data_IF_721177488901
#
_entry.id   IF_721177488901
#
_cell.length_a   1.000
_cell.length_b   1.000
_cell.length_c   1.000
_cell.angle_alpha   90.00
_cell.angle_beta   90.00
_cell.angle_gamma   90.00
#
_symmetry.space_group_name_H-M   'P 1'
#
loop_
_entity.id
_entity.type
_entity.pdbx_description
1 polymer ?
#
# COMPACT_ATOMS: atom_id res chain seq x y z
N UNK A 1 -29.12 2.88 -10.52
CA UNK A 1 -28.45 3.41 -11.62
C UNK A 1 -27.31 3.14 -11.48
N UNK A 2 -26.55 1.67 -12.22
CA UNK A 2 -25.38 1.80 -12.38
C UNK A 2 -24.53 2.56 -12.67
N UNK A 3 -23.41 3.11 -12.22
CA UNK A 3 -21.97 3.72 -12.53
C UNK A 3 -21.48 2.46 -13.10
N UNK A 4 -20.60 2.09 -14.45
CA UNK A 4 -19.69 1.38 -14.95
C UNK A 4 -18.60 1.94 -14.40
N UNK A 5 -18.02 1.70 -13.04
CA UNK A 5 -16.48 2.10 -13.41
C UNK A 5 -15.39 1.75 -14.32
N UNK A 6 -15.40 2.66 -15.20
CA UNK A 6 -14.05 2.69 -16.12
C UNK A 6 -12.95 1.85 -16.26
N UNK A 7 -12.92 0.57 -17.00
CA UNK A 7 -12.28 -0.72 -17.20
C UNK A 7 -10.50 0.28 -17.47
N UNK A 8 -10.38 1.61 -18.36
CA UNK A 8 -9.40 1.37 -18.67
C UNK A 8 -8.44 2.72 -18.11
N UNK A 9 -7.41 2.70 -17.21
CA UNK A 9 -6.42 3.31 -16.90
C UNK A 9 -6.20 4.14 -17.91
N UNK A 10 -6.12 5.42 -17.73
CA UNK A 10 -5.94 6.39 -19.17
C UNK A 10 -4.26 6.66 -19.33
N UNK A 11 -4.17 5.99 -20.79
CA UNK A 11 -3.20 6.23 -21.42
C UNK A 11 -2.07 7.19 -21.75
N UNK A 12 -1.27 7.58 -20.29
CA UNK A 12 -0.10 8.47 -20.66
C UNK A 12 1.15 7.23 -20.92
N UNK A 13 2.45 8.54 -21.38
CA UNK A 13 3.62 7.73 -21.25
C UNK A 13 4.59 7.49 -20.03
N UNK A 14 3.40 7.10 -18.77
CA UNK A 14 4.10 7.35 -17.84
C UNK A 14 5.18 6.49 -17.49
N UNK A 15 6.58 7.20 -17.77
CA UNK A 15 7.99 6.52 -16.99
C UNK A 15 7.91 7.19 -15.76
N UNK A 16 9.13 6.51 -14.46
CA UNK A 16 8.76 7.06 -13.45
C UNK A 16 9.48 7.93 -13.27
N UNK A 17 9.12 9.29 -12.29
CA UNK A 17 7.93 8.76 -11.48
C UNK A 17 7.03 8.51 -11.78
N UNK A 18 5.85 8.14 -10.80
CA UNK A 18 4.41 7.61 -11.03
C UNK A 18 3.46 8.87 -9.78
N UNK A 19 2.55 9.49 -10.22
CA UNK A 19 1.47 10.26 -9.20
C UNK A 19 0.67 9.62 -8.81
N UNK A 20 0.35 8.15 -9.03
CA UNK A 20 -0.56 7.26 -8.63
C UNK A 20 -0.29 5.89 -8.04
N UNK A 21 -1.14 4.89 -7.15
CA UNK A 21 -0.75 3.51 -7.63
C UNK A 21 -1.86 3.04 -9.00
N UNK A 22 -2.93 3.74 -9.40
CA UNK A 22 -3.04 3.49 -10.84
C UNK A 22 -2.22 3.58 -11.94
N UNK A 23 -1.68 4.60 -11.94
CA UNK A 23 -0.60 4.73 -12.87
C UNK A 23 0.27 4.17 -12.83
N UNK A 24 1.24 3.60 -11.88
CA UNK A 24 2.17 2.64 -11.81
C UNK A 24 1.38 1.49 -12.07
N UNK A 25 0.25 1.27 -11.59
CA UNK A 25 -0.18 -0.37 -12.22
C UNK A 25 -0.16 -0.41 -13.38
N UNK A 26 -0.97 0.78 -14.01
CA UNK A 26 -0.99 0.68 -15.88
C UNK A 26 0.53 0.86 -16.69
N UNK A 27 1.62 1.18 -16.00
CA UNK A 27 2.86 1.02 -16.19
C UNK A 27 3.20 -0.23 -16.29
N UNK A 28 3.24 -1.16 -14.91
CA UNK A 28 3.22 -2.29 -14.54
C UNK A 28 2.42 -3.57 -15.89
N UNK A 29 1.22 -3.08 -15.66
CA UNK A 29 0.41 -4.07 -17.12
C UNK A 29 1.21 -3.78 -18.74
N UNK A 30 1.49 -2.59 -19.41
CA UNK A 30 2.19 -2.37 -20.25
C UNK A 30 3.19 -3.27 -20.50
N UNK A 31 3.99 -3.14 -19.32
CA UNK A 31 5.46 -4.03 -19.63
C UNK A 31 5.09 -5.69 -19.45
N UNK A 32 4.05 -5.94 -19.24
CA UNK A 32 3.91 -7.22 -18.97
C UNK A 32 4.16 -8.08 -17.33
N UNK A 33 4.43 -6.55 -16.66
CA UNK A 33 4.54 -7.31 -14.78
C UNK A 33 3.55 -7.11 -14.25
N UNK A 34 2.19 -7.18 -14.89
CA UNK A 34 1.10 -7.19 -14.12
C UNK A 34 0.32 -8.02 -14.68
N UNK A 35 -0.23 -9.05 -13.43
CA UNK A 35 -1.23 -9.66 -14.21
C UNK A 35 -2.16 -10.04 -13.76
N UNK A 36 -3.91 -9.66 -14.59
CA UNK A 36 -4.96 -9.65 -14.36
C UNK A 36 -5.67 -10.78 -13.93
N UNK A 37 -6.42 -10.72 -12.89
CA UNK A 37 -7.20 -12.55 -12.40
C UNK A 37 -8.47 -11.87 -12.17
N UNK A 38 -8.97 -12.88 -13.35
CA UNK A 38 -10.79 -12.50 -13.02
C UNK A 38 -11.21 -12.45 -11.53
N UNK A 39 -10.70 -13.42 -11.09
CA UNK A 39 -11.87 -13.79 -9.80
C UNK A 39 -10.48 -14.78 -9.05
N UNK A 40 -10.95 -14.25 -7.20
CA UNK A 40 -10.14 -15.69 -6.37
C UNK A 40 -11.02 -15.84 -5.42
N UNK A 41 -11.16 -17.02 -4.55
CA UNK A 41 -11.70 -17.69 -3.59
C UNK A 41 -10.72 -17.77 -2.37
N UNK A 42 -11.08 -16.47 -1.61
CA UNK A 42 -10.23 -16.29 -0.38
C UNK A 42 -10.66 -17.43 0.92
N UNK A 43 -12.07 -17.51 1.08
CA UNK A 43 -12.64 -18.54 1.64
C UNK A 43 -11.81 -19.70 1.91
N UNK A 44 -11.07 -20.29 0.54
CA UNK A 44 -10.22 -21.28 0.45
C UNK A 44 -8.98 -20.35 0.31
N UNK A 45 -8.50 -19.36 0.58
CA UNK A 45 -7.25 -19.28 0.92
C UNK A 45 -6.41 -18.96 -0.70
N UNK A 46 -6.98 -18.99 -1.60
CA UNK A 46 -6.62 -18.90 -3.13
C UNK A 46 -5.71 -17.68 -3.66
N UNK A 47 -5.84 -16.23 -2.68
CA UNK A 47 -5.24 -15.25 -2.53
C UNK A 47 -3.62 -15.53 -1.65
N UNK A 48 -3.77 -16.01 -0.52
CA UNK A 48 -2.15 -16.60 0.08
C UNK A 48 -1.76 -17.37 -0.94
N UNK A 49 -2.14 -18.41 -1.36
CA UNK A 49 -1.47 -19.47 -2.22
C UNK A 49 -0.77 -19.38 -2.95
N UNK A 50 -1.52 -18.14 -4.14
CA UNK A 50 -1.01 -17.82 -5.13
C UNK A 50 0.21 -17.01 -4.53
N UNK A 51 0.36 -15.94 -3.75
CA UNK A 51 1.21 -14.77 -3.60
C UNK A 51 2.30 -15.73 -3.14
N UNK A 52 2.46 -16.92 -2.19
CA UNK A 52 3.41 -17.71 -2.02
C UNK A 52 4.21 -18.24 -3.11
N UNK A 53 3.20 -19.19 -3.94
CA UNK A 53 3.77 -19.97 -4.62
C UNK A 53 4.07 -19.41 -5.67
N UNK A 54 3.72 -17.89 -6.37
CA UNK A 54 4.07 -17.06 -6.95
C UNK A 54 5.66 -16.86 -6.82
N UNK A 55 5.83 -16.17 -5.58
CA UNK A 55 6.76 -15.57 -5.00
C UNK A 55 8.19 -16.95 -4.99
N UNK A 56 7.99 -17.94 -4.29
CA UNK A 56 8.76 -19.00 -4.24
C UNK A 56 9.22 -19.79 -5.95
N UNK A 57 7.99 -19.15 -7.12
CA UNK A 57 8.17 -19.82 -8.03
C UNK A 57 9.18 -18.94 -9.05
N UNK A 58 8.73 -17.80 -8.72
CA UNK A 58 9.24 -16.59 -9.86
C UNK A 58 10.57 -15.53 -8.84
N UNK A 59 10.59 -15.58 -7.97
CA UNK A 59 11.40 -14.33 -7.05
C UNK A 59 11.44 -13.10 -7.41
N UNK A 60 12.34 -12.61 -8.12
CA UNK A 60 13.06 -11.41 -8.88
C UNK A 60 11.77 -11.24 -10.11
N UNK A 61 11.69 -12.23 -11.22
CA UNK A 61 10.51 -11.83 -12.07
C UNK A 61 8.73 -12.20 -11.44
N UNK A 62 8.31 -12.51 -10.59
CA UNK A 62 7.68 -12.45 -9.65
C UNK A 62 6.39 -11.01 -10.42
N UNK A 63 5.61 -11.51 -10.94
CA UNK A 63 4.41 -9.58 -11.54
C UNK A 63 4.10 -9.79 -10.08
N UNK A 64 3.54 -7.85 -10.17
CA UNK A 64 2.55 -7.75 -9.57
C UNK A 64 1.35 -8.42 -10.28
N UNK A 65 0.46 -8.50 -9.20
CA UNK A 65 -1.54 -8.92 -9.84
C UNK A 65 -2.45 -8.14 -9.34
N UNK A 66 -3.44 -8.18 -9.99
CA UNK A 66 -4.87 -7.48 -9.75
C UNK A 66 -5.94 -8.48 -9.94
N UNK A 67 -6.02 -8.91 -8.34
CA UNK A 67 -7.39 -9.71 -8.51
C UNK A 67 -9.04 -8.67 -8.81
N UNK A 68 -9.47 -9.06 -10.04
CA UNK A 68 -10.74 -8.10 -10.27
C UNK A 68 -12.03 -8.10 -8.85
N UNK A 69 -12.13 -9.71 -8.72
CA UNK A 69 -13.13 -9.67 -7.54
C UNK A 69 -12.19 -10.76 -6.91
N UNK A 70 -12.84 -10.84 -5.24
CA UNK A 70 -12.65 -11.58 -4.60
C UNK A 70 -14.13 -12.31 -3.59
N UNK A 71 -13.82 -13.33 -3.40
CA UNK A 71 -14.97 -14.03 -2.74
C UNK A 71 -14.32 -14.73 -1.14
N UNK A 72 -14.96 -13.69 -0.64
CA UNK A 72 -14.98 -13.74 0.96
C UNK A 72 -15.89 -13.73 2.37
N UNK A 73 -16.21 -14.33 3.09
CA UNK A 73 -17.85 -14.66 3.92
C UNK A 73 -18.78 -15.28 2.56
N UNK A 74 -18.36 -16.27 2.07
CA UNK A 74 -19.58 -16.47 1.09
C UNK A 74 -20.16 -15.52 0.07
N UNK A 75 -19.09 -14.55 -0.23
CA UNK A 75 -19.63 -12.93 -0.61
C UNK A 75 -19.22 -12.64 -1.75
N UNK A 76 -18.77 -12.42 -2.72
CA UNK A 76 -18.18 -11.63 -3.98
C UNK A 76 -17.93 -9.90 -3.76
N UNK A 77 -16.78 -9.62 -3.77
CA UNK A 77 -16.32 -8.10 -3.57
C UNK A 77 -15.98 -7.77 -5.18
N UNK A 78 -16.65 -6.84 -5.52
CA UNK A 78 -16.22 -6.14 -6.66
C UNK A 78 -14.73 -4.88 -6.40
N UNK A 79 -14.49 -4.87 -5.17
CA UNK A 79 -13.22 -3.79 -5.48
C UNK A 79 -12.10 -4.66 -5.57
N UNK A 80 -11.48 -4.02 -6.53
CA UNK A 80 -9.98 -4.81 -6.92
C UNK A 80 -9.19 -5.35 -5.79
N UNK A 81 -8.41 -6.24 -5.59
CA UNK A 81 -7.11 -6.10 -4.85
C UNK A 81 -5.84 -6.39 -5.55
N UNK A 82 -4.94 -5.24 -5.43
CA UNK A 82 -3.63 -5.01 -5.89
C UNK A 82 -2.74 -5.42 -5.00
N UNK A 83 -1.71 -7.08 -5.48
CA UNK A 83 -0.89 -7.23 -4.71
C UNK A 83 0.27 -7.48 -5.22
N UNK A 84 1.65 -7.34 -4.75
CA UNK A 84 2.89 -7.50 -4.87
C UNK A 84 3.71 -6.46 -6.16
N UNK A 85 3.24 -4.90 -5.44
CA UNK A 85 3.35 -4.34 -6.31
C UNK A 85 4.89 -4.20 -5.88
N UNK A 86 5.43 -3.72 -5.16
CA UNK A 86 7.02 -3.64 -4.97
C UNK A 86 7.85 -5.22 -4.80
N UNK A 87 7.43 -5.93 -5.34
CA UNK A 87 8.18 -7.38 -4.89
C UNK A 87 8.99 -7.60 -5.53
N UNK A 88 9.95 -7.02 -6.05
CA UNK A 88 11.22 -7.41 -6.89
C UNK A 88 12.10 -5.43 -6.92
N UNK A 89 13.35 -6.06 -6.32
CA UNK A 89 14.09 -4.45 -6.41
C UNK A 89 13.95 -3.90 -8.23
N UNK A 90 13.37 -4.57 -9.14
CA UNK A 90 13.50 -3.75 -10.27
C UNK A 90 12.37 -2.54 -10.01
N UNK A 91 11.00 -3.28 -9.20
CA UNK A 91 9.86 -2.91 -8.98
C UNK A 91 10.27 -1.45 -8.27
N UNK A 92 10.74 -1.53 -7.08
CA UNK A 92 11.43 -0.71 -6.04
C UNK A 92 12.00 0.46 -6.86
N UNK A 93 13.36 0.27 -7.82
CA UNK A 93 13.94 1.07 -8.63
C UNK A 93 13.45 1.68 -9.62
N UNK A 94 12.63 1.28 -10.34
CA UNK A 94 11.74 2.04 -11.05
C UNK A 94 10.93 3.16 -10.25
N UNK A 95 10.06 2.59 -9.44
CA UNK A 95 9.32 3.67 -8.38
C UNK A 95 10.89 4.71 -7.79
N UNK A 96 12.01 4.75 -7.02
CA UNK A 96 12.60 5.78 -6.69
C UNK A 96 12.80 6.11 -7.90
N UNK A 97 13.16 6.09 -9.22
CA UNK A 97 13.82 6.48 -10.44
C UNK A 97 15.24 6.56 -10.58
N UNK A 98 15.55 5.09 -9.97
CA UNK A 98 16.77 4.68 -10.81
C UNK A 98 16.68 4.67 -12.14
N UNK A 99 17.60 5.37 -12.93
CA UNK A 99 17.82 5.41 -14.10
C UNK A 99 18.48 4.12 -14.93
N UNK A 100 19.37 3.52 -14.13
CA UNK A 100 20.56 2.55 -14.60
C UNK A 100 19.55 1.34 -14.36
N UNK A 101 18.77 0.36 -14.95
CA UNK A 101 18.44 -0.61 -14.62
C UNK A 101 19.13 -1.98 -15.07
N UNK A 102 19.13 -2.99 -14.30
CA UNK A 102 19.71 -4.45 -14.56
C UNK A 102 18.82 -5.45 -14.00
N UNK A 103 19.38 -6.90 -14.55
CA UNK A 103 18.43 -7.86 -14.11
C UNK A 103 19.00 -8.73 -13.32
N UNK A 104 20.48 -8.15 -12.83
CA UNK A 104 21.05 -8.78 -11.88
C UNK A 104 20.60 -8.10 -10.37
N UNK A 105 19.81 -8.80 -9.42
CA UNK A 105 19.58 -8.75 -8.13
C UNK A 105 20.01 -7.61 -7.42
N UNK A 106 21.53 -8.30 -7.02
CA UNK A 106 22.46 -7.77 -6.35
C UNK A 106 23.28 -6.56 -6.50
N UNK A 107 23.06 -6.08 -8.01
CA UNK A 107 23.51 -4.67 -9.21
C UNK A 107 21.94 -3.81 -8.40
N UNK A 108 20.98 -4.32 -9.02
CA UNK A 108 20.05 -3.59 -8.81
C UNK A 108 19.75 -3.06 -7.55
N UNK A 109 20.15 -4.25 -6.30
CA UNK A 109 19.86 -3.36 -5.12
C UNK A 109 20.96 -2.71 -4.51
N UNK A 110 22.02 -2.95 -4.98
CA UNK A 110 22.85 -1.51 -4.93
C UNK A 110 22.88 -0.56 -5.62
N UNK A 111 21.85 -0.22 -6.99
CA UNK A 111 21.78 0.67 -7.86
C UNK A 111 20.57 1.70 -6.77
N UNK A 112 19.53 0.67 -6.22
CA UNK A 112 18.22 1.29 -5.33
C UNK A 112 19.19 1.74 -4.42
N UNK A 113 20.01 1.41 -3.21
CA UNK A 113 20.86 1.98 -2.36
C UNK A 113 21.46 3.42 -2.28
N UNK A 114 22.47 3.34 -3.87
CA UNK A 114 23.21 4.37 -4.58
C UNK A 114 22.35 5.42 -4.41
N UNK A 115 20.95 5.35 -5.26
CA UNK A 115 19.72 6.32 -5.69
C UNK A 115 19.42 6.68 -4.28
N UNK A 116 18.83 5.95 -3.16
CA UNK A 116 18.53 6.51 -2.16
C UNK A 116 19.97 7.22 -1.12
N UNK A 117 21.05 7.11 -1.34
CA UNK A 117 22.06 7.99 -0.95
C UNK A 117 22.30 9.31 -1.31
N UNK A 118 22.07 9.66 -2.48
CA UNK A 118 22.18 10.84 -3.05
C UNK A 118 21.23 11.86 -2.92
N UNK A 119 19.91 10.78 -2.16
CA UNK A 119 19.37 12.21 -1.23
C UNK A 119 19.37 12.57 0.21
N UNK A 120 20.32 12.17 0.06
CA UNK A 120 21.24 12.76 1.81
C UNK A 120 22.19 13.22 1.98
N UNK A 121 21.87 14.41 2.63
CA UNK A 121 23.28 15.33 2.38
C UNK A 121 24.63 14.58 3.62
N UNK A 122 25.54 14.71 3.58
CA UNK A 122 26.71 14.12 3.77
C UNK A 122 26.79 14.67 5.51
N UNK A 123 25.86 14.91 6.31
CA UNK A 123 25.30 14.25 7.94
C UNK A 123 24.43 13.17 7.38
N UNK A 124 24.09 12.49 6.48
CA UNK A 124 23.25 11.25 6.50
C UNK A 124 20.78 12.30 6.64
N UNK A 125 21.17 13.44 6.38
CA UNK A 125 19.88 14.18 6.54
C UNK A 125 19.05 14.09 5.00
N UNK A 126 18.39 13.79 5.04
CA UNK A 126 17.23 13.75 4.13
C UNK A 126 17.31 15.50 3.58
N UNK A 127 17.26 15.57 2.06
CA UNK A 127 16.98 16.15 1.34
C UNK A 127 14.95 16.68 0.88
N UNK A 128 14.35 17.15 1.12
CA UNK A 128 13.18 16.86 1.83
C UNK A 128 12.53 18.25 1.02
N UNK A 129 11.46 17.97 0.23
CA UNK A 129 10.25 18.76 -0.50
C UNK A 129 9.11 18.96 0.54
N UNK A 130 8.52 19.45 0.99
CA UNK A 130 7.28 19.50 1.40
C UNK A 130 5.94 19.67 1.03
N UNK A 131 5.21 18.61 1.08
CA UNK A 131 3.87 18.27 0.24
C UNK A 131 2.82 19.32 0.70
N UNK A 132 2.45 20.00 -1.15
CA UNK A 132 1.59 20.50 -1.34
C UNK A 132 0.38 20.72 -0.73
N UNK A 133 -0.57 21.23 -0.39
CA UNK A 133 -1.93 21.11 -0.06
C UNK A 133 -2.77 21.66 -1.54
N UNK A 134 -3.45 20.08 -2.00
CA UNK A 134 -3.98 20.45 -3.06
C UNK A 134 -5.67 20.71 -2.89
N UNK A 135 -6.15 21.02 -4.26
CA UNK A 135 -7.83 21.98 -3.91
C UNK A 135 -8.49 20.42 -3.80
N UNK A 136 -9.52 19.89 -3.20
CA UNK A 136 -10.47 18.85 -2.80
C UNK A 136 -11.06 18.31 -4.47
N UNK A 137 -11.05 19.06 -5.35
CA UNK A 137 -11.53 19.08 -6.65
C UNK A 137 -10.20 18.06 -7.73
N UNK A 138 -9.04 17.59 -6.97
CA UNK A 138 -7.53 17.70 -7.37
C UNK A 138 -7.53 15.77 -6.98
N UNK A 139 -8.18 15.99 -5.68
CA UNK A 139 -7.93 14.75 -4.53
C UNK A 139 -8.52 13.59 -4.92
N UNK A 140 -8.69 12.36 -5.56
CA UNK A 140 -9.51 11.45 -5.83
C UNK A 140 -10.10 10.68 -4.55
N UNK A 141 -8.85 10.57 -3.71
CA UNK A 141 -9.27 10.16 -2.27
C UNK A 141 -10.50 10.72 -1.88
N UNK A 142 -10.68 11.82 -2.05
CA UNK A 142 -11.86 12.77 -1.33
C UNK A 142 -13.41 12.20 -2.33
N UNK A 143 -13.16 11.20 -3.41
CA UNK A 143 -14.45 11.28 -4.14
C UNK A 143 -15.65 10.66 -3.32
N UNK A 144 -15.17 9.53 -2.86
CA UNK A 144 -15.95 8.98 -1.57
C UNK A 144 -16.06 8.93 -0.26
N UNK A 145 -16.61 9.74 0.13
CA UNK A 145 -16.27 9.80 1.45
C UNK A 145 -17.61 8.81 2.62
N UNK A 146 -17.26 8.14 3.39
CA UNK A 146 -18.48 7.87 4.13
C UNK A 146 -17.77 8.09 5.85
N UNK A 147 -18.78 8.49 6.37
CA UNK A 147 -18.27 8.76 7.97
C UNK A 147 -20.01 8.32 8.90
N UNK A 148 -19.56 8.32 10.23
CA UNK A 148 -20.73 7.55 11.08
C UNK A 148 -20.97 6.21 11.14
N UNK A 149 -22.36 6.34 11.10
CA UNK A 149 -23.03 4.84 10.85
C UNK A 149 -22.55 4.57 9.24
N UNK A 150 -22.12 5.23 8.41
CA UNK A 150 -21.74 4.28 6.79
C UNK A 150 -20.50 3.70 6.59
N UNK A 151 -19.50 4.08 7.98
CA UNK A 151 -18.13 3.49 7.80
C UNK A 151 -18.30 1.79 8.40
N UNK A 152 -17.74 1.06 7.40
CA UNK A 152 -18.03 -0.09 7.59
C UNK A 152 -17.03 -1.37 6.86
N UNK A 153 -15.96 -1.52 7.86
CA UNK A 153 -14.53 -2.18 7.15
C UNK A 153 -14.57 -3.59 6.39
N UNK A 154 -15.99 -4.23 6.49
CA UNK A 154 -16.61 -5.56 5.79
C UNK A 154 -16.87 -5.28 4.63
N UNK A 155 -16.98 -3.97 4.13
CA UNK A 155 -17.28 -3.43 2.94
C UNK A 155 -15.91 -3.63 1.59
N UNK A 156 -14.69 -4.13 2.24
CA UNK A 156 -13.36 -4.18 1.75
C UNK A 156 -13.16 -5.41 1.63
N UNK A 157 -12.39 -6.23 0.68
CA UNK A 157 -11.92 -7.54 0.63
C UNK A 157 -10.42 -7.76 1.35
N UNK A 158 -10.91 -7.23 2.51
CA UNK A 158 -9.51 -7.43 3.55
C UNK A 158 -9.47 -9.01 3.82
N UNK A 159 -8.20 -9.74 3.93
CA UNK A 159 -8.54 -10.90 3.71
C UNK A 159 -8.17 -11.11 4.91
N UNK A 160 -8.56 -12.65 5.83
CA UNK A 160 -7.54 -13.40 6.69
C UNK A 160 -6.41 -14.11 6.12
N UNK A 161 -4.86 -13.88 5.76
CA UNK A 161 -3.54 -14.33 5.11
C UNK A 161 -3.84 -15.81 5.47
N UNK A 162 -3.48 -16.03 6.87
CA UNK A 162 -3.28 -17.56 7.20
C UNK A 162 -4.37 -18.08 7.74
N UNK A 163 -4.76 -19.34 8.00
CA UNK A 163 -5.72 -19.88 9.00
C UNK A 163 -5.58 -19.82 10.64
N UNK A 164 -4.50 -19.69 10.94
CA UNK A 164 -4.25 -19.38 12.12
C UNK A 164 -4.33 -17.89 12.48
N UNK A 165 -4.63 -16.69 11.67
CA UNK A 165 -4.64 -15.48 11.97
C UNK A 165 -5.88 -15.31 12.76
N UNK A 166 -6.05 -14.27 13.61
CA UNK A 166 -6.91 -14.05 14.35
C UNK A 166 -8.15 -12.85 14.00
N UNK A 167 -7.68 -13.25 12.64
CA UNK A 167 -8.95 -12.06 11.73
C UNK A 167 -8.74 -11.82 10.56
N UNK A 168 -9.07 -10.65 10.02
CA UNK A 168 -8.36 -9.80 8.78
C UNK A 168 -7.91 -8.98 8.80
N UNK A 169 -7.05 -8.27 7.85
CA UNK A 169 -5.89 -7.43 8.10
C UNK A 169 -6.02 -6.74 6.88
N UNK A 170 -5.67 -5.37 7.04
CA UNK A 170 -5.68 -3.98 6.05
C UNK A 170 -3.81 -4.29 6.47
N UNK A 171 -2.94 -4.84 5.45
CA UNK A 171 -1.69 -5.51 5.10
C UNK A 171 -0.48 -4.38 4.75
N UNK A 172 -1.32 -3.19 3.78
CA UNK A 172 -0.38 -2.00 3.34
C UNK A 172 -0.81 -0.82 3.82
N UNK A 173 -1.46 -0.46 4.78
CA UNK A 173 -1.92 0.85 5.31
C UNK A 173 -1.00 1.61 5.84
N UNK A 174 -0.66 2.95 4.70
CA UNK A 174 -0.30 3.63 4.79
C UNK A 174 -0.72 4.99 6.47
N UNK A 175 -0.38 5.10 7.82
CA UNK A 175 -0.63 5.36 8.32
C UNK A 175 -0.15 6.87 8.73
N UNK A 176 -0.94 8.15 8.83
CA UNK A 176 -0.41 9.31 9.11
C UNK A 176 -0.67 9.94 10.42
N UNK A 177 0.28 10.41 11.20
CA UNK A 177 0.28 10.79 12.91
C UNK A 177 0.50 12.25 12.11
N UNK A 178 0.62 12.88 13.69
CA UNK A 178 1.10 14.43 14.06
C UNK A 178 1.48 14.29 15.20
N UNK A 179 2.53 14.79 15.18
CA UNK A 179 3.29 15.34 16.79
C UNK A 179 3.70 16.96 16.90
N UNK A 180 3.31 17.39 17.57
CA UNK A 180 3.36 19.09 17.44
C UNK A 180 4.78 19.32 17.71
N UNK A 181 5.90 18.28 18.06
CA UNK A 181 7.63 18.45 18.39
C UNK A 181 7.94 17.76 17.09
N UNK A 182 7.95 16.61 17.01
CA UNK A 182 8.26 15.51 16.03
C UNK A 182 8.15 15.60 14.50
N UNK A 183 7.02 16.66 14.45
CA UNK A 183 5.89 16.23 13.44
C UNK A 183 5.53 15.36 12.38
N UNK A 184 5.41 15.37 11.65
CA UNK A 184 4.45 14.38 10.59
C UNK A 184 5.14 13.12 10.45
N UNK A 185 4.21 11.86 10.86
CA UNK A 185 4.89 10.68 10.44
C UNK A 185 4.11 10.07 9.80
N UNK A 186 4.57 9.24 8.65
CA UNK A 186 3.52 8.17 7.82
C UNK A 186 4.43 6.95 7.74
N UNK A 187 3.41 5.98 8.17
CA UNK A 187 4.22 4.53 8.60
C UNK A 187 3.58 3.32 8.30
N UNK A 188 3.80 2.43 7.30
CA UNK A 188 3.24 1.27 7.48
C UNK A 188 3.04 0.55 8.24
N UNK A 189 1.67 0.10 9.03
CA UNK A 189 1.33 -0.72 10.38
C UNK A 189 0.14 -1.55 9.66
N UNK A 190 0.49 -2.78 10.20
CA UNK A 190 -0.66 -3.86 9.97
C UNK A 190 -2.11 -3.53 11.17
N UNK A 191 -3.03 -3.14 10.35
CA UNK A 191 -4.20 -3.02 11.31
C UNK A 191 -5.43 -4.48 11.25
N UNK A 192 -5.36 -5.30 12.35
CA UNK A 192 -6.51 -6.01 12.63
C UNK A 192 -7.67 -5.21 12.32
N UNK A 193 -8.65 -5.99 12.08
CA UNK A 193 -10.33 -5.45 11.63
C UNK A 193 -10.44 -6.45 12.89
N UNK A 194 -11.30 -5.43 13.72
CA UNK A 194 -12.22 -5.55 15.19
C UNK A 194 -13.68 -5.65 14.84
N UNK A 195 -14.25 -4.76 14.18
CA UNK A 195 -15.34 -4.92 13.77
C UNK A 195 -15.60 -3.28 12.99
N UNK A 196 -17.17 -3.22 12.35
CA UNK A 196 -17.00 -2.86 11.21
C UNK A 196 -16.50 -1.13 11.10
N UNK A 197 -16.61 -0.38 12.29
CA UNK A 197 -15.71 0.77 12.95
C UNK A 197 -14.48 0.57 13.66
N UNK A 198 -13.54 -0.49 13.86
CA UNK A 198 -12.89 -0.36 14.66
C UNK A 198 -11.93 -1.87 14.07
N UNK A 199 -10.41 -1.01 14.28
CA UNK A 199 -9.61 -1.71 14.03
C UNK A 199 -8.03 -1.47 14.81
N UNK A 200 -7.59 -3.10 15.33
CA UNK A 200 -6.54 -2.62 15.89
C UNK A 200 -4.88 -2.50 15.25
N UNK A 201 -4.01 -1.31 16.15
CA UNK A 201 -2.54 -1.45 15.51
C UNK A 201 -1.89 -1.59 16.42
N UNK A 202 -0.47 -2.20 16.28
CA UNK A 202 0.60 -2.96 17.14
C UNK A 202 1.49 -1.95 16.98
N UNK A 203 2.11 -0.67 17.87
CA UNK A 203 3.08 0.01 17.35
C UNK A 203 4.54 -0.72 18.25
N UNK A 204 5.20 -1.48 17.05
CA UNK A 204 6.76 -2.19 17.71
C UNK A 204 7.34 -1.09 18.97
N UNK A 205 7.71 -1.39 19.72
CA UNK A 205 8.25 -0.67 20.81
C UNK A 205 9.39 0.18 19.76
N UNK A 206 9.30 1.18 20.49
CA UNK A 206 10.62 2.50 19.57
C UNK A 206 10.75 2.68 18.04
N UNK A 207 9.16 2.44 17.21
CA UNK A 207 9.08 2.61 16.25
C UNK A 207 8.27 4.02 16.72
N UNK A 208 8.38 4.64 15.22
CA UNK A 208 7.66 6.45 15.36
C UNK A 208 6.06 6.49 15.74
N UNK A 209 5.43 5.45 15.64
CA UNK A 209 4.06 5.49 15.87
C UNK A 209 4.33 5.05 17.57
N UNK A 210 5.10 4.03 18.29
CA UNK A 210 4.80 4.11 19.47
C UNK A 210 5.77 5.24 20.15
N UNK A 211 6.94 6.16 20.08
CA UNK A 211 7.02 7.17 20.25
C UNK A 211 5.82 8.64 19.79
N UNK A 212 4.65 8.35 19.02
CA UNK A 212 4.17 9.20 18.88
C UNK A 212 2.73 9.39 20.03
N UNK A 213 2.56 8.05 20.08
CA UNK A 213 1.54 7.76 20.78
C UNK A 213 1.84 7.43 22.45
N UNK A 214 3.38 7.78 22.81
CA UNK A 214 3.84 7.78 23.96
C UNK A 214 3.51 9.12 24.42
N UNK A 215 4.19 10.09 23.68
CA UNK A 215 4.23 11.32 23.45
C UNK A 215 2.88 12.56 23.97
N UNK A 216 1.89 11.57 23.32
CA UNK A 216 0.89 11.85 23.82
C UNK A 216 -0.01 11.57 24.77
N UNK A 217 0.14 10.20 25.33
CA UNK A 217 -0.22 9.74 26.74
C UNK A 217 0.72 10.57 27.36
N UNK A 218 1.65 11.03 27.64
CA UNK A 218 2.79 12.34 28.04
C UNK A 218 1.83 13.15 28.52
N UNK A 219 1.33 14.09 27.15
CA UNK A 219 0.18 15.16 27.10
C UNK A 219 -1.15 14.58 27.56
N UNK A 220 -0.73 13.47 28.40
CA UNK A 220 -2.45 13.25 29.06
C UNK A 220 -3.84 13.07 27.78
N UNK A 221 -3.30 13.10 26.69
CA UNK A 221 -4.48 12.78 25.58
C UNK A 221 -5.04 11.08 25.77
N UNK A 222 -6.22 11.34 25.05
CA UNK A 222 -6.93 10.03 25.19
C UNK A 222 -7.07 9.41 23.66
N UNK A 223 -6.88 10.50 22.43
CA UNK A 223 -7.59 10.25 21.48
C UNK A 223 -6.43 10.75 21.12
N UNK A 224 -5.68 10.18 19.66
CA UNK A 224 -4.96 10.90 19.09
C UNK A 224 -5.58 10.67 17.29
N UNK A 225 -5.82 11.48 16.76
CA UNK A 225 -6.15 11.42 14.95
C UNK A 225 -5.57 11.22 14.44
N UNK A 226 -5.87 10.12 13.64
CA UNK A 226 -4.45 9.69 12.45
C UNK A 226 -5.59 9.02 11.14
N UNK A 227 -4.56 9.58 9.37
CA UNK A 227 -5.19 8.88 8.79
C UNK A 227 -5.05 7.88 8.25
#
# INVERSE_FOLDING_TARGET
MRQTVSKAWTENENRPPFDSLREYGAYLERQGRLVRIDQMDQDQYEMTAFGYRMEERFREQAPAYLIERTRLDDRWYEIPVLGNILGNFRSVAEVLGVEKLTDVETDMNKAVVDEILTHLDSDFKWDTIDPVTVDRSQAPCKEVVLTGDKVDLFKFPFIRNNPADGGRFISASSVIMEDPELGRNMGTYRMHVKGPRKAGICFTPRNHGDMFMSRALQRGQKIVPVS
#
